data_IF_483154006788
#
_entry.id   IF_483154006788
#
_cell.length_a   1.000
_cell.length_b   1.000
_cell.length_c   1.000
_cell.angle_alpha   90.00
_cell.angle_beta   90.00
_cell.angle_gamma   90.00
#
_symmetry.space_group_name_H-M   'P 1'
#
loop_
_entity.id
_entity.type
_entity.pdbx_description
1 polymer ?
#
# COMPACT_ATOMS: atom_id res chain seq x y z
N UNK A 1 -32.44 -68.47 11.80
CA UNK A 1 -31.27 -68.12 12.91
C UNK A 1 -30.74 -66.57 12.35
N UNK A 2 -31.12 -65.93 12.95
CA UNK A 2 -30.95 -64.58 12.23
C UNK A 2 -29.47 -64.59 12.66
N UNK A 3 -28.80 -63.77 11.75
CA UNK A 3 -27.40 -63.00 12.01
C UNK A 3 -27.43 -61.53 12.57
N UNK A 4 -27.76 -61.19 13.35
CA UNK A 4 -27.81 -59.83 13.67
C UNK A 4 -26.36 -59.25 13.36
N UNK A 5 -26.17 -57.85 12.40
CA UNK A 5 -25.10 -56.78 12.56
C UNK A 5 -23.98 -56.59 13.40
N UNK A 6 -23.14 -57.29 13.70
CA UNK A 6 -22.02 -57.13 14.21
C UNK A 6 -21.97 -55.70 13.70
N UNK A 7 -21.96 -54.67 14.76
CA UNK A 7 -22.02 -53.03 15.06
C UNK A 7 -20.48 -52.90 15.36
N UNK A 8 -19.51 -53.02 15.23
CA UNK A 8 -17.76 -52.81 15.58
C UNK A 8 -17.76 -52.09 17.17
N UNK A 9 -17.88 -52.81 18.45
CA UNK A 9 -18.01 -52.14 19.99
C UNK A 9 -16.27 -51.83 19.99
N UNK A 10 -15.92 -50.57 19.38
CA UNK A 10 -15.31 -49.91 20.48
C UNK A 10 -14.95 -48.25 19.19
N UNK A 11 -15.87 -47.58 20.21
CA UNK A 11 -15.73 -46.41 20.11
C UNK A 11 -14.37 -46.39 21.43
N UNK A 12 -12.90 -45.76 20.44
CA UNK A 12 -11.88 -45.83 21.46
C UNK A 12 -12.09 -44.85 22.62
N UNK A 13 -12.39 -45.11 23.69
CA UNK A 13 -12.50 -43.96 24.67
C UNK A 13 -11.34 -43.20 24.86
N UNK A 14 -10.07 -43.64 24.43
CA UNK A 14 -8.83 -43.05 24.47
C UNK A 14 -8.82 -42.05 23.42
N UNK A 15 -9.04 -42.44 22.32
CA UNK A 15 -9.35 -40.94 21.46
C UNK A 15 -10.11 -39.69 21.89
N UNK A 16 -11.32 -39.65 22.84
CA UNK A 16 -11.74 -38.68 23.66
C UNK A 16 -11.21 -38.08 24.20
N UNK A 17 -10.50 -38.93 25.06
CA UNK A 17 -8.94 -37.97 25.79
C UNK A 17 -8.34 -36.50 24.96
N UNK A 18 -8.20 -37.09 23.47
CA UNK A 18 -7.16 -36.11 22.36
C UNK A 18 -7.98 -35.56 22.14
N UNK A 19 -9.73 -35.73 22.04
CA UNK A 19 -10.32 -34.71 21.07
C UNK A 19 -10.78 -33.24 20.98
N UNK A 20 -10.19 -32.78 22.73
CA UNK A 20 -10.03 -31.07 22.26
C UNK A 20 -8.42 -31.11 21.17
N UNK A 21 -7.40 -31.84 21.76
CA UNK A 21 -5.88 -31.54 20.93
C UNK A 21 -6.56 -31.47 19.36
N UNK A 22 -7.22 -32.76 18.83
CA UNK A 22 -7.44 -32.53 17.43
C UNK A 22 -8.54 -31.57 17.08
N UNK A 23 -9.04 -30.91 17.68
CA UNK A 23 -10.22 -30.22 17.32
C UNK A 23 -9.26 -28.99 17.12
N UNK A 24 -8.76 -28.24 17.95
CA UNK A 24 -7.52 -27.60 18.30
C UNK A 24 -6.63 -27.32 16.85
N UNK A 25 -6.14 -28.81 16.46
CA UNK A 25 -5.30 -28.97 15.28
C UNK A 25 -5.86 -28.85 13.95
N UNK A 26 -7.07 -29.26 13.79
CA UNK A 26 -8.04 -29.00 12.75
C UNK A 26 -8.08 -27.68 12.35
N UNK A 27 -8.46 -27.13 13.79
CA UNK A 27 -9.32 -25.82 13.36
C UNK A 27 -8.18 -24.74 13.19
N UNK A 28 -6.78 -24.89 13.54
CA UNK A 28 -5.24 -24.34 13.11
C UNK A 28 -5.01 -24.50 11.96
N UNK A 29 -5.34 -25.93 11.82
CA UNK A 29 -5.01 -26.21 10.14
C UNK A 29 -5.40 -25.45 9.05
N UNK A 30 -7.16 -25.99 9.63
CA UNK A 30 -7.86 -24.97 8.34
C UNK A 30 -8.04 -23.36 8.53
N UNK A 31 -7.90 -22.92 9.31
CA UNK A 31 -7.67 -20.96 9.86
C UNK A 31 -6.36 -21.06 9.30
N UNK A 32 -5.30 -21.59 9.05
CA UNK A 32 -4.02 -21.44 8.43
C UNK A 32 -4.21 -21.39 7.29
N UNK A 33 -4.96 -22.44 6.74
CA UNK A 33 -5.00 -22.39 5.10
C UNK A 33 -5.72 -21.38 4.63
N UNK A 34 -6.82 -20.98 5.02
CA UNK A 34 -7.55 -20.10 4.88
C UNK A 34 -7.28 -18.21 4.93
N UNK A 35 -6.82 -18.32 6.12
CA UNK A 35 -5.89 -17.49 6.48
C UNK A 35 -4.74 -16.89 5.53
N UNK A 36 -4.12 -18.21 5.04
CA UNK A 36 -2.75 -17.85 3.64
C UNK A 36 -3.67 -17.35 2.73
N UNK A 37 -4.71 -18.19 2.11
CA UNK A 37 -5.19 -17.89 0.81
C UNK A 37 -5.83 -15.82 0.73
N UNK A 38 -6.72 -16.15 2.05
CA UNK A 38 -7.44 -14.50 2.00
C UNK A 38 -6.42 -13.38 2.54
N UNK A 39 -5.62 -13.57 3.04
CA UNK A 39 -4.01 -12.91 3.11
C UNK A 39 -3.16 -12.17 2.02
N UNK A 40 -2.93 -13.16 1.31
CA UNK A 40 -2.30 -12.97 -0.03
C UNK A 40 -3.66 -11.85 -0.95
N UNK A 41 -4.58 -12.35 -1.01
CA UNK A 41 -5.91 -11.79 -1.81
C UNK A 41 -5.61 -10.29 -1.60
N UNK A 42 -6.36 -9.85 0.40
CA UNK A 42 -6.11 -8.65 0.99
C UNK A 42 -5.28 -8.16 0.69
N UNK A 43 -3.91 -8.49 1.25
CA UNK A 43 -2.55 -7.95 1.21
C UNK A 43 -2.13 -7.24 -0.62
N UNK A 44 -2.26 -8.28 -1.32
CA UNK A 44 -2.40 -8.10 -3.00
C UNK A 44 -3.41 -6.16 -3.16
N UNK A 45 -4.46 -6.49 -2.75
CA UNK A 45 -5.67 -5.22 -2.88
C UNK A 45 -5.60 -4.03 -1.81
N UNK A 46 -5.11 -4.42 -0.89
CA UNK A 46 -4.51 -3.34 0.09
C UNK A 46 -3.59 -2.32 -0.50
N UNK A 47 -2.45 -3.05 -1.05
CA UNK A 47 -1.16 -2.62 -1.72
C UNK A 47 -1.25 -2.00 -3.22
N UNK A 48 -2.53 -2.63 -3.84
CA UNK A 48 -2.51 -1.84 -4.94
C UNK A 48 -3.41 -0.43 -4.98
N UNK A 49 -4.63 -0.20 -3.58
CA UNK A 49 -5.56 0.64 -3.50
C UNK A 49 -4.15 1.80 -2.79
N UNK A 50 -2.89 1.07 -1.91
CA UNK A 50 -2.31 2.10 -1.18
C UNK A 50 -1.32 2.84 -2.08
N UNK A 51 -0.72 1.97 -2.89
CA UNK A 51 0.13 2.35 -4.29
C UNK A 51 -0.66 3.61 -4.94
N UNK A 52 -1.32 3.19 -5.34
CA UNK A 52 -2.31 3.89 -6.36
C UNK A 52 -3.24 5.59 -5.24
N UNK A 53 -3.20 5.68 -3.90
CA UNK A 53 -3.08 6.70 -2.87
C UNK A 53 -1.89 7.36 -3.35
N UNK A 54 -1.09 7.09 -3.19
CA UNK A 54 0.10 7.30 -3.18
C UNK A 54 1.10 8.12 -3.96
N UNK A 55 1.05 7.20 -5.47
CA UNK A 55 1.19 7.49 -6.85
C UNK A 55 0.41 8.84 -7.64
N UNK A 56 -1.03 8.98 -7.25
CA UNK A 56 -1.74 9.99 -7.52
C UNK A 56 -0.88 11.16 -6.74
N UNK A 57 -0.83 11.48 -5.70
CA UNK A 57 0.03 12.55 -4.92
C UNK A 57 1.19 13.03 -5.22
N UNK A 58 2.06 11.81 -5.80
CA UNK A 58 3.67 11.81 -5.58
C UNK A 58 3.30 12.57 -7.89
N UNK A 59 2.51 11.66 -8.82
CA UNK A 59 2.51 11.95 -9.69
C UNK A 59 1.63 13.95 -9.97
N UNK A 60 0.97 14.26 -9.25
CA UNK A 60 0.24 15.50 -9.17
C UNK A 60 2.01 16.42 -8.74
N UNK A 61 2.79 16.17 -7.88
CA UNK A 61 3.91 16.78 -7.60
C UNK A 61 4.65 17.16 -9.11
N UNK A 62 5.19 15.79 -9.40
CA UNK A 62 5.44 15.76 -10.75
C UNK A 62 4.73 16.61 -11.99
N UNK A 63 3.67 16.67 -12.49
CA UNK A 63 3.12 17.32 -13.05
C UNK A 63 3.31 18.76 -13.31
N UNK A 64 3.06 19.16 -11.46
CA UNK A 64 3.28 20.41 -11.21
C UNK A 64 5.15 21.50 -11.63
N UNK A 65 5.87 20.52 -11.15
CA UNK A 65 7.11 21.13 -11.29
C UNK A 65 7.51 20.72 -12.90
N UNK A 66 7.40 19.99 -13.63
CA UNK A 66 7.43 20.06 -15.20
C UNK A 66 6.96 21.05 -15.60
N UNK A 67 5.12 21.28 -15.27
CA UNK A 67 4.70 22.46 -15.93
C UNK A 67 5.46 24.07 -15.70
N UNK A 68 5.69 24.11 -14.62
CA UNK A 68 6.71 25.10 -13.94
C UNK A 68 7.73 25.52 -14.57
N UNK A 69 9.09 24.24 -14.26
CA UNK A 69 10.12 24.59 -15.12
C UNK A 69 9.86 24.71 -16.68
N UNK A 70 8.98 24.31 -17.51
CA UNK A 70 8.43 24.49 -18.86
C UNK A 70 8.18 26.11 -18.66
N UNK A 71 7.17 26.49 -17.86
CA UNK A 71 7.63 28.10 -17.93
C UNK A 71 8.28 28.85 -17.72
N UNK A 72 9.61 28.61 -16.62
CA UNK A 72 10.67 28.93 -16.05
C UNK A 72 11.34 29.25 -17.57
N UNK A 73 11.46 28.42 -19.34
CA UNK A 73 12.12 28.68 -20.17
C UNK A 73 11.61 29.38 -20.89
N UNK A 74 10.43 29.42 -20.72
CA UNK A 74 9.63 30.64 -21.72
C UNK A 74 9.84 32.07 -21.29
N UNK A 75 9.32 32.28 -19.96
CA UNK A 75 9.55 33.43 -19.03
C UNK A 75 10.49 32.90 -17.50
N UNK A 76 12.26 33.23 -17.72
CA UNK A 76 12.94 33.27 -16.84
C UNK A 76 12.65 34.25 -15.92
N UNK A 77 12.20 35.74 -15.68
CA UNK A 77 11.80 36.20 -14.63
C UNK A 77 10.83 36.00 -13.89
N UNK A 78 10.05 35.04 -13.88
CA UNK A 78 8.93 34.53 -13.15
C UNK A 78 8.96 33.90 -12.68
N UNK A 79 10.38 32.58 -12.43
CA UNK A 79 10.69 31.85 -11.34
C UNK A 79 11.55 32.11 -10.91
N UNK A 80 12.08 32.48 -10.25
CA UNK A 80 13.28 32.43 -8.97
C UNK A 80 14.42 31.12 -9.26
N UNK A 81 15.49 31.37 -9.02
CA UNK A 81 16.44 30.29 -8.99
C UNK A 81 16.17 29.67 -7.81
N UNK A 82 16.05 30.00 -6.83
CA UNK A 82 15.52 29.46 -5.72
C UNK A 82 14.69 28.32 -5.92
N UNK A 83 13.68 29.22 -6.27
CA UNK A 83 12.33 27.95 -6.83
C UNK A 83 12.70 26.62 -7.37
N UNK A 84 13.72 27.03 -8.31
CA UNK A 84 13.76 26.12 -10.09
C UNK A 84 14.69 24.82 -8.55
N UNK A 85 15.74 25.62 -8.31
CA UNK A 85 16.86 24.65 -7.27
C UNK A 85 15.83 23.81 -6.28
N UNK A 86 14.28 24.20 -5.80
CA UNK A 86 13.55 23.05 -4.94
C UNK A 86 13.07 22.24 -5.57
N UNK A 87 12.83 22.17 -6.94
CA UNK A 87 11.91 21.44 -7.89
C UNK A 87 12.81 20.69 -8.28
N UNK A 88 14.15 20.93 -8.70
CA UNK A 88 15.38 20.02 -8.82
C UNK A 88 15.47 18.83 -8.06
N UNK A 89 15.41 19.00 -6.82
CA UNK A 89 15.59 18.68 -5.67
C UNK A 89 14.03 17.61 -5.51
N UNK A 90 13.04 17.88 -5.51
CA UNK A 90 11.92 17.31 -5.64
C UNK A 90 11.62 16.31 -6.78
N UNK A 91 12.34 16.57 -7.91
CA UNK A 91 12.74 15.46 -9.00
C UNK A 91 13.41 14.61 -8.64
N UNK A 92 14.42 14.54 -7.73
CA UNK A 92 15.40 13.91 -7.87
C UNK A 92 14.96 12.89 -6.48
N UNK A 93 13.93 13.23 -5.48
CA UNK A 93 13.34 12.62 -4.63
C UNK A 93 12.10 11.79 -5.48
N UNK A 94 11.75 12.20 -6.27
CA UNK A 94 10.69 11.49 -7.38
C UNK A 94 11.42 10.54 -8.13
N UNK A 95 12.09 10.60 -8.79
CA UNK A 95 12.97 9.73 -9.08
C UNK A 95 13.88 8.40 -8.72
N UNK A 96 14.13 8.99 -7.54
CA UNK A 96 14.39 7.91 -6.49
C UNK A 96 13.38 7.26 -5.74
N UNK A 97 12.43 7.44 -6.13
CA UNK A 97 11.28 6.72 -5.76
C UNK A 97 11.23 5.27 -5.45
N UNK A 98 10.92 3.98 -4.02
CA UNK A 98 11.34 3.09 -4.58
C UNK A 98 10.44 2.40 -5.72
N UNK A 99 10.55 1.38 -6.89
CA UNK A 99 9.87 0.84 -7.23
C UNK A 99 9.69 -0.83 -6.51
N UNK A 100 9.74 -1.20 -5.67
CA UNK A 100 9.88 -2.04 -4.99
C UNK A 100 9.67 -2.24 -3.50
N UNK A 101 9.07 -3.37 -3.19
CA UNK A 101 8.11 -3.07 -1.55
C UNK A 101 9.62 -3.58 -0.86
N UNK A 102 10.24 -2.42 0.03
CA UNK A 102 10.96 -2.80 0.85
C UNK A 102 10.18 -2.77 2.13
N UNK A 103 10.72 -3.50 2.99
CA UNK A 103 9.41 -3.68 4.39
C UNK A 103 10.53 -2.85 5.51
N UNK A 104 11.34 -2.31 5.14
CA UNK A 104 12.07 -1.37 5.76
C UNK A 104 11.79 0.28 5.54
N UNK A 105 11.67 0.11 4.74
CA UNK A 105 11.36 1.64 3.50
C UNK A 105 9.81 2.07 4.43
N UNK A 106 10.22 3.21 4.75
CA UNK A 106 8.75 4.37 5.52
C UNK A 106 8.42 4.87 4.07
N UNK A 107 7.26 4.58 3.51
CA UNK A 107 6.86 5.15 2.17
C UNK A 107 5.98 6.50 2.61
N UNK A 108 5.33 6.63 3.96
CA UNK A 108 4.68 7.63 4.01
C UNK A 108 5.76 8.96 4.78
N UNK A 109 6.74 8.43 5.03
CA UNK A 109 7.57 9.59 5.83
C UNK A 109 8.55 10.41 4.26
N UNK A 110 8.55 8.85 2.94
CA UNK A 110 9.26 9.64 1.69
C UNK A 110 8.16 10.69 1.39
N UNK A 111 7.32 9.94 1.46
CA UNK A 111 5.83 11.12 1.00
C UNK A 111 5.60 12.30 1.49
N UNK A 112 5.69 12.08 2.79
CA UNK A 112 5.64 13.62 3.96
C UNK A 112 6.44 14.64 3.39
N UNK A 113 7.93 13.70 3.29
CA UNK A 113 9.37 14.73 2.92
C UNK A 113 8.92 15.40 1.33
N UNK A 114 8.23 14.59 -0.13
CA UNK A 114 8.01 15.49 -0.62
C UNK A 114 6.85 16.26 -0.88
N UNK A 115 5.95 15.90 0.23
CA UNK A 115 4.42 16.82 0.73
C UNK A 115 4.98 18.32 1.24
N UNK A 116 6.22 18.16 2.01
CA UNK A 116 6.52 19.15 2.07
C UNK A 116 7.29 20.27 1.58
N UNK A 117 8.42 19.46 0.54
CA UNK A 117 9.06 20.13 -0.67
C UNK A 117 8.09 21.02 -1.13
N UNK A 118 6.98 20.35 -1.77
CA UNK A 118 6.31 21.25 -2.45
C UNK A 118 5.47 22.17 -1.85
N UNK A 119 5.21 22.43 -0.68
CA UNK A 119 4.77 23.33 -0.15
C UNK A 119 5.80 24.49 0.57
N UNK A 120 6.70 24.58 0.14
CA UNK A 120 7.74 25.06 0.00
C UNK A 120 7.80 25.84 -1.29
N UNK A 121 8.03 24.89 -2.82
CA UNK A 121 8.02 25.89 -3.99
C UNK A 121 6.47 26.06 -4.06
N UNK A 122 5.50 26.01 -3.16
CA UNK A 122 4.25 26.54 -3.47
C UNK A 122 4.31 27.99 -3.08
N UNK A 123 4.86 28.53 -2.07
CA UNK A 123 5.15 29.07 -1.24
C UNK A 123 6.43 30.59 -2.03
N UNK A 124 6.95 29.78 -2.49
CA UNK A 124 7.52 30.47 -3.26
C UNK A 124 7.51 31.27 -4.65
N UNK A 125 7.03 30.39 -5.09
CA UNK A 125 6.33 31.03 -6.18
C UNK A 125 4.62 31.76 -6.05
N UNK A 126 4.51 31.90 -4.69
CA UNK A 126 3.26 32.37 -4.52
C UNK A 126 1.75 32.11 -5.04
N UNK A 127 1.62 30.87 -5.07
CA UNK A 127 0.52 30.01 -6.22
C UNK A 127 -0.52 29.09 -4.87
N UNK A 128 -1.61 29.08 -5.15
CA UNK A 128 -2.10 28.27 -3.72
C UNK A 128 -2.50 26.65 -4.55
N UNK A 129 -1.71 25.74 -4.72
CA UNK A 129 -1.87 24.50 -5.46
C UNK A 129 -2.36 23.27 -4.43
N UNK A 130 -3.15 22.70 -4.39
CA UNK A 130 -3.53 21.94 -3.22
C UNK A 130 -3.67 20.54 -4.08
N UNK A 131 -3.30 19.63 -3.43
CA UNK A 131 -3.75 18.18 -3.82
C UNK A 131 -5.17 17.72 -3.58
N UNK A 132 -5.79 17.33 -4.16
CA UNK A 132 -7.70 16.85 -3.54
C UNK A 132 -7.59 15.83 -3.99
N UNK A 133 -7.47 14.84 -2.97
CA UNK A 133 -7.61 13.55 -2.49
C UNK A 133 -8.92 13.38 -2.85
N UNK A 134 -9.33 12.54 -4.40
CA UNK A 134 -10.33 11.63 -4.94
C UNK A 134 -10.10 10.53 -4.17
N UNK A 135 -11.37 9.95 -4.26
CA UNK A 135 -11.58 8.39 -3.26
C UNK A 135 -10.94 7.24 -4.07
N UNK A 136 -10.50 6.81 -3.76
CA UNK A 136 -9.33 5.31 -3.82
C UNK A 136 -10.34 4.23 -4.46
N UNK A 137 -10.32 3.95 -6.00
CA UNK A 137 -11.06 2.99 -6.71
C UNK A 137 -11.09 1.86 -5.43
N UNK A 138 -12.66 1.60 -5.38
CA UNK A 138 -12.51 0.34 -5.20
C UNK A 138 -12.10 -1.23 -5.94
N UNK A 139 -10.79 -1.49 -5.85
CA UNK A 139 -10.18 -2.49 -6.60
C UNK A 139 -11.15 -3.98 -6.02
N UNK A 140 -12.00 -4.43 -7.25
CA UNK A 140 -12.90 -5.84 -7.49
C UNK A 140 -12.01 -6.63 -8.07
N UNK A 141 -11.60 -7.94 -7.47
CA UNK A 141 -11.01 -9.03 -8.36
C UNK A 141 -11.68 -10.21 -7.68
#
# INVERSE_FOLDING_TARGET
MSTEPVIPHSQDLESLVYLETMFQECGYDDGFRDGERSGELEGRIFGCEKAFELGREIGFYEGAIKTWKHLAESHPDLISSKALRHMERLQEQIDTFPNDNDPDTDLLAVRDKMKNKMRVITSLLGVQQKFLQAPVPQMNY
#
